data_IF_176988204434
#
_entry.id   IF_176988204434
#
_cell.length_a   1.000
_cell.length_b   1.000
_cell.length_c   1.000
_cell.angle_alpha   90.00
_cell.angle_beta   90.00
_cell.angle_gamma   90.00
#
_symmetry.space_group_name_H-M   'P 1'
#
loop_
_entity.id
_entity.type
_entity.pdbx_description
1 polymer ?
#
# COMPACT_ATOMS: atom_id res chain seq x y z
N UNK A 1 -17.49 9.25 -14.05
CA UNK A 1 -16.68 9.15 -12.92
C UNK A 1 -16.09 10.49 -12.17
N UNK A 2 -16.70 10.67 -10.69
CA UNK A 2 -16.26 12.10 -10.06
C UNK A 2 -14.88 11.77 -9.08
N UNK A 3 -13.78 12.72 -9.31
CA UNK A 3 -13.27 12.79 -8.27
C UNK A 3 -13.70 12.92 -6.71
N UNK A 4 -12.80 12.14 -6.23
CA UNK A 4 -13.44 12.49 -4.46
C UNK A 4 -11.91 13.12 -3.88
N UNK A 5 -10.84 13.84 -4.52
CA UNK A 5 -10.06 14.02 -3.65
C UNK A 5 -8.52 14.25 -4.59
N UNK A 6 -7.50 14.70 -3.91
CA UNK A 6 -6.28 14.76 -4.52
C UNK A 6 -5.19 14.10 -3.64
N UNK A 7 -3.90 13.84 -4.63
CA UNK A 7 -2.95 12.76 -3.99
C UNK A 7 -1.79 13.95 -4.19
N UNK A 8 -0.91 14.20 -3.21
CA UNK A 8 0.30 15.12 -2.79
C UNK A 8 1.35 14.27 -2.90
N UNK A 9 2.36 13.61 -3.70
CA UNK A 9 3.42 12.86 -3.86
C UNK A 9 4.86 14.28 -4.03
N UNK A 10 5.59 13.56 -3.42
CA UNK A 10 6.84 13.77 -4.07
C UNK A 10 7.04 14.10 -5.40
N UNK A 11 6.72 13.25 -6.29
CA UNK A 11 7.21 12.71 -7.52
C UNK A 11 6.79 13.72 -8.12
N UNK A 12 7.22 14.47 -9.29
CA UNK A 12 7.32 15.19 -10.25
C UNK A 12 6.79 14.68 -11.40
N UNK A 13 7.98 13.96 -12.13
CA UNK A 13 7.92 13.27 -13.23
C UNK A 13 7.45 11.44 -13.21
N UNK A 14 6.94 11.55 -14.00
CA UNK A 14 6.48 9.76 -14.04
C UNK A 14 7.95 8.97 -13.88
N UNK A 15 9.39 9.42 -14.45
CA UNK A 15 10.57 8.60 -14.35
C UNK A 15 10.95 8.44 -13.06
N UNK A 16 10.51 9.27 -11.86
CA UNK A 16 11.28 9.33 -10.60
C UNK A 16 9.63 8.14 -9.42
N UNK A 17 8.71 8.30 -10.19
CA UNK A 17 8.03 7.09 -9.22
C UNK A 17 8.12 5.92 -9.20
N UNK A 18 8.22 5.69 -8.09
CA UNK A 18 8.73 3.42 -8.34
C UNK A 18 7.32 3.00 -8.65
N UNK A 19 8.09 1.87 -9.84
CA UNK A 19 7.18 1.26 -10.51
C UNK A 19 6.58 0.26 -9.48
N UNK A 20 6.56 -0.30 -7.68
CA UNK A 20 6.10 -0.08 -6.91
C UNK A 20 5.84 0.97 -5.77
N UNK A 21 4.80 1.20 -5.08
CA UNK A 21 4.82 1.70 -3.87
C UNK A 21 5.51 1.07 -2.67
N UNK A 22 5.55 -0.27 -2.87
CA UNK A 22 6.32 -1.04 -1.92
C UNK A 22 8.15 -0.88 -1.62
N UNK A 23 8.87 -0.21 -3.31
CA UNK A 23 10.04 -0.13 -3.47
C UNK A 23 10.22 1.27 -2.98
N UNK A 24 9.19 2.27 -2.23
CA UNK A 24 10.05 3.48 -1.25
C UNK A 24 9.51 3.64 -0.26
N UNK A 25 10.22 4.78 0.52
CA UNK A 25 9.53 4.97 1.81
C UNK A 25 9.64 6.62 2.30
N UNK A 26 8.84 6.60 0.85
CA UNK A 26 8.09 8.47 0.63
C UNK A 26 6.73 8.59 1.18
N UNK A 27 6.62 9.70 2.35
CA UNK A 27 5.13 9.86 2.87
C UNK A 27 4.48 10.53 1.38
N UNK A 28 3.35 10.25 1.18
CA UNK A 28 2.35 10.61 0.52
C UNK A 28 0.78 11.37 0.94
N UNK A 29 0.71 12.85 1.00
CA UNK A 29 -0.47 12.89 1.54
C UNK A 29 -2.05 12.96 0.40
N UNK A 30 -3.22 12.38 1.32
CA UNK A 30 -4.36 12.62 0.40
C UNK A 30 -5.38 13.52 1.41
N UNK A 31 -5.97 13.98 -0.06
CA UNK A 31 -6.64 15.38 0.27
C UNK A 31 -8.09 14.48 -0.11
N UNK A 32 -8.85 14.50 1.10
CA UNK A 32 -10.52 14.21 0.56
C UNK A 32 -11.75 15.45 0.48
N UNK A 33 -12.11 15.75 -0.79
CA UNK A 33 -13.03 16.72 -0.58
C UNK A 33 -14.32 16.67 0.85
N UNK A 34 -14.62 17.42 1.36
CA UNK A 34 -15.51 17.86 2.40
C UNK A 34 -16.82 16.85 2.13
N UNK A 35 -17.26 16.78 0.94
CA UNK A 35 -18.69 16.03 0.41
C UNK A 35 -18.55 14.71 0.79
N UNK A 36 -17.04 14.09 0.76
CA UNK A 36 -16.85 12.26 1.29
C UNK A 36 -16.16 12.34 2.66
N UNK A 37 -16.12 13.13 3.18
CA UNK A 37 -15.40 13.53 4.72
C UNK A 37 -16.23 12.17 5.82
N UNK A 38 -17.46 12.48 5.15
CA UNK A 38 -18.57 11.06 5.88
C UNK A 38 -18.54 9.30 5.36
N UNK A 39 -17.12 9.56 4.48
CA UNK A 39 -16.62 7.70 4.57
C UNK A 39 -15.30 7.56 4.70
N UNK A 40 -14.55 8.48 5.66
CA UNK A 40 -13.42 8.20 6.60
C UNK A 40 -14.07 8.22 7.98
N UNK A 41 -14.77 8.45 8.52
CA UNK A 41 -15.31 8.38 9.86
C UNK A 41 -14.94 7.06 10.25
N UNK A 42 -14.72 6.61 9.60
CA UNK A 42 -14.59 5.15 10.61
C UNK A 42 -12.94 4.28 9.87
N UNK A 43 -12.14 5.17 9.78
CA UNK A 43 -10.80 5.32 9.26
C UNK A 43 -10.05 5.69 10.69
N UNK A 44 -10.34 4.97 11.60
CA UNK A 44 -9.28 5.29 13.12
C UNK A 44 -8.18 4.96 12.42
N UNK A 45 -7.57 6.16 12.73
CA UNK A 45 -5.94 6.18 12.12
C UNK A 45 -5.32 4.66 12.81
N UNK A 46 -5.53 4.19 12.13
CA UNK A 46 -4.52 2.67 12.98
C UNK A 46 -2.91 3.49 13.14
N UNK A 47 -1.87 3.80 13.99
CA UNK A 47 -1.52 3.78 13.99
C UNK A 47 -0.36 3.00 12.99
N UNK A 48 0.81 3.71 12.20
CA UNK A 48 1.59 3.13 11.22
C UNK A 48 1.60 1.78 12.24
N UNK A 49 1.53 0.80 11.75
CA UNK A 49 1.80 -0.55 12.14
C UNK A 49 3.60 -1.11 11.59
N UNK A 50 4.86 -0.78 11.85
CA UNK A 50 5.45 -1.26 11.22
C UNK A 50 5.61 -2.51 11.20
N UNK A 51 4.98 -3.10 12.13
CA UNK A 51 5.05 -5.11 12.25
C UNK A 51 4.47 -5.59 11.43
N UNK A 52 3.88 -5.02 10.12
CA UNK A 52 3.11 -5.30 9.34
C UNK A 52 3.60 -5.08 7.38
N UNK A 53 4.45 -3.91 7.94
CA UNK A 53 5.92 -3.34 6.80
C UNK A 53 7.06 -3.82 7.04
N UNK A 54 7.01 -4.54 7.76
CA UNK A 54 8.38 -5.78 8.17
C UNK A 54 8.46 -6.69 7.20
N UNK A 55 8.98 -6.12 5.76
CA UNK A 55 8.95 -7.50 5.34
C UNK A 55 10.13 -8.36 5.70
N UNK A 56 10.09 -9.94 6.06
CA UNK A 56 10.53 -10.65 6.73
C UNK A 56 12.17 -10.29 6.05
N UNK A 57 12.89 -9.94 6.37
CA UNK A 57 14.36 -10.29 6.55
C UNK A 57 14.51 -11.55 5.58
N UNK A 58 15.31 -11.35 4.21
CA UNK A 58 15.29 -12.72 3.45
C UNK A 58 16.19 -13.54 4.08
N UNK A 59 15.90 -13.90 4.88
CA UNK A 59 16.67 -15.21 5.85
C UNK A 59 15.11 -15.79 6.09
N UNK A 60 14.81 -16.59 5.38
CA UNK A 60 14.49 -18.21 5.19
C UNK A 60 13.44 -18.75 6.32
N UNK A 61 12.42 -17.76 6.42
CA UNK A 61 11.34 -18.45 7.38
C UNK A 61 10.69 -19.34 6.01
N UNK A 62 10.68 -20.62 5.85
CA UNK A 62 9.93 -21.21 5.30
C UNK A 62 8.76 -20.93 5.24
N UNK A 63 8.21 -20.28 4.37
CA UNK A 63 6.64 -19.99 3.88
C UNK A 63 6.53 -21.39 3.42
N UNK A 64 5.73 -22.28 3.68
CA UNK A 64 5.23 -23.49 3.09
C UNK A 64 3.55 -22.94 2.70
N UNK A 65 3.89 -22.77 1.28
CA UNK A 65 2.51 -22.77 0.20
C UNK A 65 1.89 -23.63 0.22
N UNK A 66 1.51 -24.43 1.04
CA UNK A 66 1.03 -25.55 0.67
C UNK A 66 -0.31 -26.05 0.12
N UNK A 67 -1.08 -24.87 -0.17
CA UNK A 67 -1.93 -24.33 -0.91
C UNK A 67 -1.61 -24.33 -2.22
N UNK A 68 -0.39 -24.06 -3.10
CA UNK A 68 -0.05 -23.66 -4.78
C UNK A 68 -0.06 -25.14 -5.10
N UNK A 69 0.78 -26.17 -4.13
CA UNK A 69 1.55 -27.23 -4.93
C UNK A 69 0.45 -28.34 -5.49
N UNK A 70 -0.68 -27.70 -4.88
CA UNK A 70 -2.23 -29.21 -5.35
C UNK A 70 -2.27 -28.89 -6.60
N UNK A 71 -2.36 -27.64 -7.34
CA UNK A 71 -3.31 -27.15 -8.67
C UNK A 71 -2.20 -27.07 -9.66
N UNK A 72 -1.04 -26.85 -9.61
CA UNK A 72 -0.28 -27.24 -11.20
C UNK A 72 0.19 -28.57 -11.65
N UNK A 73 -0.77 -28.98 -12.47
CA UNK A 73 -0.85 -30.42 -13.39
C UNK A 73 -0.24 -29.98 -14.74
N UNK A 74 0.50 -30.27 -14.65
CA UNK A 74 2.08 -30.08 -15.85
C UNK A 74 1.25 -30.99 -17.38
#
# INVERSE_FOLDING_TARGET
MKQIGAIHTPYKRTKEVPYQSSSSEEVCEIEVFMEYGSGLKDTDIRPYAPEFDEKPKKEKAGVKVGWLEGRIKR
#
